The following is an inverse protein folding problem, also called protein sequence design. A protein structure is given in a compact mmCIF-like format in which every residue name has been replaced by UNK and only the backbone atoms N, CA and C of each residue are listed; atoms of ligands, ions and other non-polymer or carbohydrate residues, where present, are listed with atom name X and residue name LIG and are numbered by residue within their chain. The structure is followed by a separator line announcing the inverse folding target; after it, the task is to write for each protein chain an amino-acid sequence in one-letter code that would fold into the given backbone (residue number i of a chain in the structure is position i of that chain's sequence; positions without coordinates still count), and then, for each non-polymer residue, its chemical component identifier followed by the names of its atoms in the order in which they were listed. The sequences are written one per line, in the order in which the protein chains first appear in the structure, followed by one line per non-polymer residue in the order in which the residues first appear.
data_IF_492125100428
#
_entry.id   IF_492125100428
#
_cell.length_a   1.000
_cell.length_b   1.000
_cell.length_c   1.000
_cell.angle_alpha   90.00
_cell.angle_beta   90.00
_cell.angle_gamma   90.00
#
_symmetry.space_group_name_H-M   'P 1'
#
loop_
_entity.id
_entity.type
_entity.pdbx_description
1 polymer ?
#
# COMPACT_ATOMS: atom_id res chain seq x y z
N UNK A 1 -78.96 17.23 -25.07
CA UNK A 1 -79.95 16.05 -24.60
C UNK A 1 -79.73 15.36 -23.76
N UNK A 2 -80.42 15.55 -22.59
CA UNK A 2 -81.40 14.64 -21.89
C UNK A 2 -80.57 13.48 -20.87
N UNK A 3 -80.46 13.14 -19.97
CA UNK A 3 -81.71 13.73 -19.07
C UNK A 3 -81.69 12.68 -17.45
N UNK A 4 -81.32 13.64 -16.33
CA UNK A 4 -82.15 13.47 -15.30
C UNK A 4 -83.24 11.93 -14.95
N UNK A 5 -82.44 11.77 -12.91
CA UNK A 5 -83.06 11.33 -12.86
C UNK A 5 -82.30 10.47 -11.47
N UNK A 6 -81.84 10.56 -10.20
CA UNK A 6 -83.26 11.49 -9.20
C UNK A 6 -83.26 10.24 -8.10
N UNK A 7 -83.06 10.60 -6.63
CA UNK A 7 -83.86 9.13 -6.11
C UNK A 7 -83.07 9.77 -4.93
N UNK A 8 -83.87 10.05 -3.58
CA UNK A 8 -84.02 10.22 -2.61
C UNK A 8 -84.27 9.16 -1.64
N UNK A 9 -83.69 9.18 -0.06
CA UNK A 9 -83.73 8.36 0.99
C UNK A 9 -82.69 8.37 2.06
N UNK A 10 -82.70 9.15 2.64
CA UNK A 10 -83.57 9.29 4.30
C UNK A 10 -83.14 7.78 5.20
N UNK A 11 -82.50 8.14 5.92
CA UNK A 11 -82.68 7.25 7.18
C UNK A 11 -81.80 6.87 8.70
N UNK A 12 -81.44 7.34 9.18
CA UNK A 12 -80.91 7.96 10.98
C UNK A 12 -80.75 6.50 11.36
N UNK A 13 -79.61 6.53 12.55
CA UNK A 13 -79.65 5.66 13.41
C UNK A 13 -78.15 5.76 14.02
N UNK A 14 -78.02 7.05 15.23
CA UNK A 14 -77.28 7.00 15.71
C UNK A 14 -76.44 5.63 16.59
N UNK A 15 -75.37 5.78 17.57
CA UNK A 15 -74.79 5.04 18.19
C UNK A 15 -73.60 4.73 18.35
N UNK A 16 -72.16 5.11 18.66
CA UNK A 16 -71.67 4.76 19.77
C UNK A 16 -69.81 4.49 19.48
N UNK A 17 -69.14 5.21 19.89
CA UNK A 17 -68.16 5.08 20.44
C UNK A 17 -66.89 4.28 20.91
N UNK A 18 -65.92 5.30 20.80
CA UNK A 18 -64.62 4.90 21.30
C UNK A 18 -63.89 3.75 21.09
N UNK A 19 -63.26 3.66 20.57
CA UNK A 19 -61.54 2.75 20.74
C UNK A 19 -60.28 3.90 20.18
N UNK A 20 -60.05 4.53 21.45
CA UNK A 20 -58.34 4.75 21.44
C UNK A 20 -57.80 4.01 20.47
N UNK A 21 -56.88 5.14 20.08
CA UNK A 21 -54.89 5.64 20.01
C UNK A 21 -54.27 4.49 20.11
N UNK A 22 -53.91 3.61 20.21
CA UNK A 22 -52.35 2.06 20.01
C UNK A 22 -51.91 1.89 18.87
N UNK A 23 -51.51 3.06 18.14
CA UNK A 23 -51.17 2.09 16.34
C UNK A 23 -50.07 3.23 15.84
N UNK A 24 -49.43 4.23 16.85
CA UNK A 24 -48.69 4.95 16.02
C UNK A 24 -47.15 4.81 16.80
N UNK A 25 -46.31 4.07 17.04
CA UNK A 25 -44.56 4.17 17.77
C UNK A 25 -44.11 2.93 17.41
N UNK A 26 -44.12 2.24 16.35
CA UNK A 26 -43.03 0.89 15.93
C UNK A 26 -43.18 1.43 14.36
N UNK A 27 -42.37 2.34 14.01
CA UNK A 27 -41.78 2.41 12.68
C UNK A 27 -40.56 3.90 12.74
N UNK A 28 -39.78 3.52 13.33
CA UNK A 28 -38.38 4.16 13.61
C UNK A 28 -36.87 3.77 14.39
N UNK A 29 -36.91 2.13 13.62
CA UNK A 29 -35.44 1.74 13.92
C UNK A 29 -34.96 0.56 13.02
N UNK A 30 -35.29 1.04 12.10
CA UNK A 30 -34.92 0.32 10.53
C UNK A 30 -33.67 1.38 10.12
N UNK A 31 -32.67 1.26 10.73
CA UNK A 31 -31.94 2.84 10.04
C UNK A 31 -30.59 2.50 11.03
N UNK A 32 -29.72 1.97 10.80
CA UNK A 32 -28.56 1.63 11.66
C UNK A 32 -27.73 0.47 11.88
N UNK A 33 -27.29 -0.14 10.83
CA UNK A 33 -26.58 -1.58 10.75
C UNK A 33 -25.61 -1.19 9.99
N UNK A 34 -24.81 0.07 10.45
CA UNK A 34 -23.37 -0.07 9.83
C UNK A 34 -22.54 -0.70 10.50
N UNK A 35 -22.02 -1.82 11.23
CA UNK A 35 -21.49 -2.77 11.71
C UNK A 35 -20.03 -1.41 11.87
N UNK A 36 -20.32 -0.85 13.19
CA UNK A 36 -18.67 -0.89 13.58
C UNK A 36 -18.44 -1.91 14.41
N UNK A 37 -17.75 -2.68 14.69
CA UNK A 37 -17.18 -3.50 15.60
C UNK A 37 -17.66 -3.50 16.87
N UNK A 38 -18.38 -4.28 17.21
CA UNK A 38 -18.82 -3.72 18.97
C UNK A 38 -18.14 -3.41 19.57
N UNK A 39 -18.19 -2.55 20.74
CA UNK A 39 -17.12 -2.62 21.23
C UNK A 39 -16.61 -3.60 22.40
N UNK A 40 -17.20 -4.61 22.22
CA UNK A 40 -16.59 -6.19 22.54
C UNK A 40 -15.73 -6.23 21.94
N UNK A 41 -15.93 -6.34 20.20
CA UNK A 41 -14.46 -6.73 19.62
C UNK A 41 -13.41 -5.53 19.79
N UNK A 42 -13.89 -4.72 20.16
CA UNK A 42 -12.37 -3.23 20.02
C UNK A 42 -11.56 -3.68 20.99
N UNK A 43 -12.51 -4.13 22.41
CA UNK A 43 -11.62 -4.71 22.96
C UNK A 43 -10.50 -6.08 23.20
N UNK A 44 -10.57 -6.36 22.10
CA UNK A 44 -10.11 -7.59 21.93
C UNK A 44 -9.11 -6.77 21.22
N UNK A 45 -8.71 -5.46 20.63
CA UNK A 45 -7.55 -5.11 19.88
C UNK A 45 -6.59 -4.72 21.49
N UNK A 46 -6.70 -4.68 22.78
CA UNK A 46 -6.13 -4.47 23.89
C UNK A 46 -5.04 -5.69 24.16
N UNK A 47 -5.83 -6.54 24.08
CA UNK A 47 -6.31 -7.97 24.69
C UNK A 47 -5.75 -8.81 23.65
N UNK A 48 -5.87 -9.27 22.84
CA UNK A 48 -5.64 -10.00 21.62
C UNK A 48 -4.93 -9.86 20.44
N UNK A 49 -4.92 -8.63 19.95
CA UNK A 49 -4.20 -8.07 19.00
C UNK A 49 -3.62 -6.66 18.74
N UNK A 50 -3.14 -6.80 18.12
CA UNK A 50 -2.45 -5.17 17.94
C UNK A 50 -3.25 -3.71 17.83
N UNK A 51 -2.67 -2.86 18.06
CA UNK A 51 -3.44 -1.56 17.75
C UNK A 51 -4.24 -1.80 16.30
N UNK A 52 -3.32 -2.27 15.38
CA UNK A 52 -4.00 -2.33 14.04
C UNK A 52 -4.50 -3.57 13.36
N UNK A 53 -4.83 -4.95 14.37
CA UNK A 53 -5.33 -5.89 14.08
C UNK A 53 -4.28 -7.12 13.93
N UNK A 54 -3.36 -7.11 14.08
CA UNK A 54 -2.06 -8.17 13.46
C UNK A 54 -2.78 -8.63 15.43
N UNK A 55 -2.39 -10.23 15.38
CA UNK A 55 -2.31 -11.07 16.28
C UNK A 55 -0.61 -10.83 17.27
N UNK A 56 -1.16 -10.75 18.78
CA UNK A 56 -0.44 -10.53 19.52
C UNK A 56 0.97 -11.14 19.81
N UNK A 57 -0.24 -12.63 19.67
CA UNK A 57 0.19 -13.81 20.18
C UNK A 57 1.41 -14.54 18.67
N UNK A 58 2.54 -14.73 19.36
CA UNK A 58 3.56 -16.20 18.62
C UNK A 58 2.53 -16.86 17.30
N UNK A 59 3.14 -17.70 17.16
CA UNK A 59 2.39 -18.64 15.91
C UNK A 59 2.93 -19.59 16.99
N UNK A 60 2.23 -21.07 16.33
CA UNK A 60 2.64 -22.25 17.29
C UNK A 60 3.15 -23.05 17.52
N UNK A 61 4.76 -23.12 16.09
CA UNK A 61 5.85 -23.55 16.13
C UNK A 61 6.61 -22.61 16.85
N UNK A 62 6.57 -21.73 16.95
CA UNK A 62 7.45 -20.47 17.88
C UNK A 62 8.43 -19.83 16.41
N UNK A 63 7.58 -19.60 15.36
CA UNK A 63 8.94 -19.41 14.38
C UNK A 63 7.96 -18.09 13.83
N UNK A 64 6.83 -17.80 14.14
CA UNK A 64 6.92 -16.13 14.19
C UNK A 64 6.88 -15.92 15.93
N UNK A 65 7.49 -14.70 16.24
CA UNK A 65 7.26 -14.58 17.62
C UNK A 65 5.82 -13.82 18.31
N UNK A 66 5.83 -13.66 19.66
CA UNK A 66 4.32 -12.34 19.93
C UNK A 66 5.32 -10.77 19.49
N UNK A 67 4.27 -10.44 19.21
CA UNK A 67 4.77 -8.77 18.92
C UNK A 67 4.74 -8.24 20.12
N UNK A 68 5.83 -7.68 20.22
CA UNK A 68 6.48 -6.97 21.65
C UNK A 68 6.62 -5.45 21.53
N UNK A 69 6.06 -4.83 20.25
CA UNK A 69 5.76 -3.50 19.91
C UNK A 69 6.77 -2.64 19.10
N UNK A 70 7.70 -3.56 18.10
CA UNK A 70 8.32 -3.16 17.42
C UNK A 70 9.71 -2.57 17.41
N UNK A 71 10.22 -2.11 17.04
CA UNK A 71 11.91 -1.84 16.38
C UNK A 71 10.99 0.23 16.56
N UNK A 72 11.06 0.44 18.02
CA UNK A 72 10.40 2.21 18.39
C UNK A 72 12.14 3.22 18.14
N UNK A 73 12.11 4.25 18.38
CA UNK A 73 13.01 5.02 18.31
C UNK A 73 13.99 4.67 19.72
N UNK A 74 13.00 4.06 20.64
CA UNK A 74 13.78 4.08 22.00
C UNK A 74 14.47 2.40 22.11
N UNK A 75 14.46 1.98 20.86
CA UNK A 75 14.90 0.48 20.82
C UNK A 75 15.76 0.36 19.18
N UNK A 76 16.18 1.51 19.10
CA UNK A 76 17.00 1.86 17.89
C UNK A 76 18.76 1.51 18.12
N UNK A 77 19.28 1.19 17.56
CA UNK A 77 21.02 0.72 17.27
C UNK A 77 21.44 2.08 18.28
N UNK A 78 22.52 1.77 19.25
CA UNK A 78 22.69 2.73 19.81
C UNK A 78 24.26 3.47 18.67
N UNK A 79 24.62 2.83 17.76
CA UNK A 79 25.46 3.43 17.04
C UNK A 79 24.93 4.45 15.77
N UNK A 80 23.27 4.47 16.23
CA UNK A 80 22.76 5.32 14.48
C UNK A 80 22.91 6.57 15.22
N UNK A 81 23.01 7.37 14.07
CA UNK A 81 23.21 8.89 14.38
C UNK A 81 22.01 9.44 13.20
N UNK A 82 21.27 10.47 14.31
CA UNK A 82 20.22 10.94 13.30
C UNK A 82 20.82 11.77 12.18
N UNK A 83 19.90 11.54 11.18
CA UNK A 83 19.97 11.57 9.23
C UNK A 83 20.90 10.39 8.97
N UNK A 84 21.57 9.82 9.51
CA UNK A 84 22.76 9.27 9.14
C UNK A 84 21.78 7.25 8.56
N UNK A 85 22.58 6.77 7.69
CA UNK A 85 22.04 5.52 7.27
C UNK A 85 21.40 4.59 7.96
N UNK A 86 20.56 3.84 7.60
CA UNK A 86 19.70 2.93 9.03
C UNK A 86 20.89 1.89 8.91
N UNK A 87 21.33 1.85 10.28
CA UNK A 87 22.24 0.23 10.68
C UNK A 87 21.28 -0.99 10.77
N UNK A 88 22.13 -1.95 9.96
CA UNK A 88 20.75 -3.21 10.78
C UNK A 88 21.39 -3.72 11.98
N UNK A 89 19.98 -3.76 12.41
CA UNK A 89 19.77 -3.93 14.08
C UNK A 89 20.26 -5.58 14.08
N UNK A 90 20.05 -6.53 12.79
CA UNK A 90 20.23 -7.85 13.05
C UNK A 90 21.16 -8.23 12.11
N UNK A 91 22.25 -7.64 11.71
CA UNK A 91 23.41 -7.83 10.72
C UNK A 91 24.36 -8.85 11.37
N UNK A 92 23.98 -9.28 12.42
CA UNK A 92 24.61 -10.55 12.96
C UNK A 92 24.30 -11.64 12.27
N UNK A 93 22.89 -11.70 12.63
CA UNK A 93 22.50 -12.97 11.82
C UNK A 93 22.13 -13.19 10.38
N UNK A 94 22.81 -15.12 10.63
CA UNK A 94 22.61 -16.04 9.46
C UNK A 94 21.14 -16.50 9.36
N UNK A 95 21.11 -16.65 7.96
CA UNK A 95 19.93 -17.33 7.60
C UNK A 95 19.82 -19.09 8.45
N UNK A 96 18.47 -18.98 8.65
CA UNK A 96 18.21 -20.46 9.43
C UNK A 96 17.94 -21.53 7.97
N UNK A 97 17.65 -21.19 7.21
CA UNK A 97 17.87 -21.89 6.20
C UNK A 97 17.74 -21.32 4.93
N UNK A 98 18.08 -21.57 3.40
CA UNK A 98 18.11 -21.72 2.25
C UNK A 98 17.59 -22.63 1.40
N UNK A 99 15.93 -21.86 1.30
CA UNK A 99 15.23 -22.56 -0.05
C UNK A 99 15.85 -22.02 -1.41
N UNK A 100 15.84 -23.16 -2.50
CA UNK A 100 16.13 -23.52 -3.46
C UNK A 100 15.56 -24.84 -4.12
N UNK A 101 15.78 -24.87 -5.12
CA UNK A 101 14.86 -26.09 -6.35
C UNK A 101 15.10 -27.44 -5.31
N UNK A 102 16.01 -27.67 -4.44
CA UNK A 102 16.27 -29.48 -3.50
C UNK A 102 14.95 -29.41 -2.80
N UNK A 103 14.87 -28.45 -2.11
CA UNK A 103 13.92 -28.28 -1.01
C UNK A 103 12.75 -27.62 -1.03
N UNK A 104 12.31 -27.14 -1.78
CA UNK A 104 11.73 -26.13 -2.63
C UNK A 104 9.98 -26.71 -2.02
N UNK A 105 10.02 -27.80 -2.97
CA UNK A 105 8.61 -28.89 -2.40
C UNK A 105 7.90 -28.94 -0.57
N UNK A 106 9.00 -28.91 0.25
CA UNK A 106 9.10 -28.75 1.74
C UNK A 106 8.38 -27.92 2.04
N UNK A 107 8.80 -26.54 1.81
CA UNK A 107 8.47 -24.82 1.61
C UNK A 107 6.98 -24.45 1.17
N UNK A 108 6.90 -25.05 0.31
CA UNK A 108 5.69 -24.59 -1.18
C UNK A 108 4.69 -23.87 -0.35
N UNK A 109 4.23 -24.61 0.64
CA UNK A 109 2.95 -24.17 1.61
C UNK A 109 3.36 -22.49 1.68
N UNK A 110 3.95 -22.03 2.21
CA UNK A 110 4.56 -20.99 2.87
C UNK A 110 5.14 -19.87 1.84
N UNK A 111 5.31 -20.00 0.57
CA UNK A 111 5.49 -19.37 -0.72
C UNK A 111 4.12 -19.20 -1.53
N UNK A 112 4.18 -18.10 -1.86
CA UNK A 112 3.07 -17.80 -2.83
C UNK A 112 3.38 -18.05 -4.42
N UNK A 113 2.35 -18.13 -4.83
CA UNK A 113 2.38 -18.64 -6.56
C UNK A 113 3.22 -17.80 -7.15
N UNK A 114 3.49 -16.77 -7.28
CA UNK A 114 4.67 -15.69 -7.60
C UNK A 114 5.97 -16.29 -7.55
N UNK A 115 6.49 -16.63 -6.15
CA UNK A 115 7.53 -17.51 -5.58
C UNK A 115 7.92 -18.42 -6.33
N UNK A 116 7.10 -19.39 -6.22
CA UNK A 116 6.85 -20.56 -6.97
C UNK A 116 7.54 -20.60 -8.35
N UNK A 117 6.55 -19.35 -8.64
CA UNK A 117 6.49 -18.88 -10.43
C UNK A 117 8.06 -18.85 -10.93
N UNK A 118 8.77 -17.99 -10.30
CA UNK A 118 10.48 -17.54 -9.83
C UNK A 118 11.31 -18.90 -9.86
N UNK A 119 10.79 -19.92 -8.89
CA UNK A 119 11.64 -21.04 -9.00
C UNK A 119 11.70 -21.89 -9.54
N UNK A 120 9.97 -21.93 -10.57
CA UNK A 120 10.33 -22.74 -11.93
C UNK A 120 11.16 -22.21 -12.64
N UNK A 121 10.72 -21.09 -13.23
CA UNK A 121 11.76 -20.39 -13.94
C UNK A 121 12.90 -20.14 -14.27
N UNK A 122 13.58 -20.17 -12.67
CA UNK A 122 15.32 -20.11 -12.73
C UNK A 122 15.59 -20.90 -11.56
N UNK A 123 15.59 -22.57 -11.59
CA UNK A 123 16.17 -22.98 -10.40
C UNK A 123 16.93 -23.09 -10.05
N UNK A 124 18.31 -22.63 -10.93
CA UNK A 124 19.57 -22.82 -10.45
C UNK A 124 19.92 -21.48 -10.13
N UNK A 125 19.39 -20.18 -9.86
CA UNK A 125 19.80 -19.55 -9.11
C UNK A 125 19.04 -18.81 -8.27
N UNK A 126 17.80 -18.62 -8.47
CA UNK A 126 16.46 -18.20 -7.54
C UNK A 126 16.61 -19.18 -5.96
N UNK A 127 16.50 -18.41 -4.92
CA UNK A 127 16.74 -18.76 -3.60
C UNK A 127 16.60 -17.71 -2.71
N UNK A 128 15.96 -18.16 -1.83
CA UNK A 128 15.65 -17.52 -0.62
C UNK A 128 15.96 -17.43 0.73
N UNK A 129 16.88 -16.72 1.16
CA UNK A 129 17.23 -16.72 2.08
C UNK A 129 16.32 -16.23 3.69
N UNK A 130 16.02 -17.33 4.23
CA UNK A 130 15.29 -17.19 5.08
C UNK A 130 16.07 -17.55 7.02
N UNK A 131 15.37 -15.80 7.16
CA UNK A 131 16.01 -15.41 8.17
C UNK A 131 14.87 -15.48 9.69
N UNK A 132 15.80 -15.43 11.01
CA UNK A 132 14.79 -15.19 12.29
C UNK A 132 13.84 -13.95 11.97
N UNK A 133 12.54 -14.36 12.34
CA UNK A 133 11.82 -13.36 12.08
C UNK A 133 11.72 -12.37 13.09
N UNK A 134 11.20 -10.93 13.03
CA UNK A 134 11.02 -9.81 14.06
C UNK A 134 10.39 -9.20 13.71
N UNK A 135 9.08 -9.04 14.30
CA UNK A 135 7.91 -7.98 14.31
C UNK A 135 8.20 -6.74 14.58
N UNK A 136 8.78 -6.55 13.52
CA UNK A 136 10.31 -4.76 13.88
C UNK A 136 8.79 -3.47 13.54
N UNK A 137 7.77 -3.62 13.10
CA UNK A 137 6.99 -2.55 12.96
C UNK A 137 6.50 -2.00 13.81
N UNK A 138 6.23 -0.69 13.92
CA UNK A 138 5.83 0.23 15.36
C UNK A 138 5.91 1.55 14.42
N UNK A 139 4.43 2.08 14.58
CA UNK A 139 4.42 2.90 14.42
C UNK A 139 3.86 4.74 15.76
N UNK A 140 3.40 5.66 15.51
CA UNK A 140 3.61 6.53 16.64
C UNK A 140 2.13 6.31 17.83
N UNK A 141 2.11 6.40 18.89
CA UNK A 141 1.08 6.52 19.56
C UNK A 141 -0.28 7.14 19.38
N UNK A 142 -0.15 8.30 18.64
CA UNK A 142 -1.10 8.80 18.01
C UNK A 142 -1.54 8.16 16.86
N UNK A 143 -1.10 7.38 16.11
CA UNK A 143 -1.41 6.58 15.15
C UNK A 143 -2.05 5.34 15.85
N UNK A 144 -2.14 4.86 16.67
CA UNK A 144 -2.24 3.34 17.23
C UNK A 144 -3.81 3.91 18.15
N UNK A 145 -3.92 5.00 18.74
CA UNK A 145 -4.94 5.73 19.32
C UNK A 145 -5.97 5.84 18.48
N UNK A 146 -6.09 6.37 17.57
CA UNK A 146 -6.65 6.79 16.30
C UNK A 146 -7.41 5.70 15.44
N UNK A 147 -6.43 4.71 15.08
CA UNK A 147 -6.83 3.23 15.11
C UNK A 147 -7.72 2.06 16.03
N UNK A 148 -7.31 2.59 17.15
CA UNK A 148 -8.31 2.34 18.18
C UNK A 148 -9.93 2.95 18.58
N UNK A 149 -9.89 4.60 18.42
CA UNK A 149 -10.94 4.96 18.33
C UNK A 149 -12.20 4.47 16.81
N UNK A 150 -11.22 4.14 15.63
CA UNK A 150 -11.50 4.13 14.45
C UNK A 150 -12.59 2.74 14.65
N UNK A 151 -11.77 1.85 15.17
CA UNK A 151 -12.77 0.48 15.53
C UNK A 151 -13.74 0.43 15.88
N UNK A 152 -14.14 1.60 16.66
CA UNK A 152 -15.50 1.44 17.07
C UNK A 152 -16.71 2.85 16.52
N UNK A 153 -15.75 3.63 15.64
CA UNK A 153 -16.65 4.87 14.98
C UNK A 153 -16.32 4.56 14.07
N UNK A 154 -15.51 3.75 13.25
CA UNK A 154 -15.77 4.16 11.30
C UNK A 154 -16.70 3.16 10.96
N UNK A 155 -17.22 3.36 10.01
CA UNK A 155 -17.75 2.28 9.13
C UNK A 155 -17.83 3.00 7.59
N UNK A 156 -18.03 1.65 6.70
CA UNK A 156 -18.26 1.89 5.36
C UNK A 156 -19.42 2.59 4.89
N UNK A 157 -19.57 3.78 4.28
CA UNK A 157 -20.83 4.37 3.28
C UNK A 157 -21.25 2.78 2.24
N UNK A 158 -22.94 3.17 2.07
CA UNK A 158 -22.78 2.49 1.08
C UNK A 158 -22.69 2.70 -0.67
N UNK A 159 -21.88 2.91 -0.11
CA UNK A 159 -20.55 3.66 -1.70
C UNK A 159 -20.93 4.32 -2.78
N UNK A 160 -22.24 4.32 -2.71
CA UNK A 160 -23.14 5.16 -3.93
C UNK A 160 -22.32 5.02 -5.59
N UNK A 161 -21.72 5.73 -6.21
CA UNK A 161 -21.42 6.08 -6.85
C UNK A 161 -20.15 5.03 -7.13
N UNK A 162 -19.24 4.80 -5.77
CA UNK A 162 -17.61 4.53 -5.80
C UNK A 162 -17.49 3.00 -5.69
N UNK A 163 -18.95 2.53 -5.36
CA UNK A 163 -19.50 0.92 -4.93
C UNK A 163 -18.66 0.40 -4.02
N UNK A 164 -17.64 0.70 -3.62
CA UNK A 164 -16.37 0.67 -2.48
C UNK A 164 -16.95 1.38 -1.15
N UNK A 165 -17.88 2.34 -0.89
CA UNK A 165 -17.79 2.95 0.55
C UNK A 165 -16.29 3.94 0.74
N UNK A 166 -16.81 4.52 1.08
CA UNK A 166 -15.56 5.49 1.70
C UNK A 166 -15.53 5.12 3.74
N UNK A 167 -14.55 5.48 3.89
CA UNK A 167 -14.17 5.67 5.73
C UNK A 167 -15.14 6.88 6.05
N UNK A 168 -16.23 6.33 6.73
CA UNK A 168 -17.07 7.50 7.58
C UNK A 168 -16.86 7.65 9.32
N UNK A 169 -16.05 9.19 9.57
CA UNK A 169 -16.11 8.77 11.77
C UNK A 169 -14.77 8.37 11.45
N UNK A 170 -13.99 8.34 10.55
CA UNK A 170 -12.41 7.64 10.99
C UNK A 170 -11.70 8.95 11.17
N UNK A 171 -10.80 8.89 11.94
CA UNK A 171 -9.78 9.94 12.04
C UNK A 171 -8.21 9.01 11.55
N UNK A 172 -7.05 10.38 11.79
CA UNK A 172 -5.75 9.49 11.97
C UNK A 172 -5.33 8.56 12.58
N UNK A 173 -5.47 7.14 11.33
CA UNK A 173 -4.97 5.95 12.08
C UNK A 173 -5.44 5.08 11.01
N UNK A 174 -5.37 3.69 10.84
CA UNK A 174 -6.34 2.74 9.80
C UNK A 174 -7.56 2.65 10.28
N UNK A 175 -8.63 2.59 9.56
CA UNK A 175 -10.32 2.75 9.90
C UNK A 175 -10.72 1.41 10.29
N UNK A 176 -10.28 0.26 9.83
CA UNK A 176 -10.86 -1.00 10.54
C UNK A 176 -9.47 -1.86 10.71
N UNK A 177 -9.08 -1.60 11.84
CA UNK A 177 -8.46 -2.78 12.63
C UNK A 177 -8.64 -4.46 12.87
N UNK A 178 -9.99 -4.81 12.70
CA UNK A 178 -10.55 -5.98 12.61
C UNK A 178 -11.61 -6.29 11.17
N UNK A 179 -11.09 -5.99 9.81
CA UNK A 179 -11.47 -6.08 8.57
C UNK A 179 -12.72 -7.38 8.36
N UNK A 180 -14.14 -7.05 8.23
CA UNK A 180 -14.84 -7.84 8.17
C UNK A 180 -14.63 -8.53 6.60
N UNK A 181 -14.12 -7.33 5.44
CA UNK A 181 -14.59 -7.57 3.97
C UNK A 181 -13.29 -6.99 3.27
N UNK A 182 -13.01 -7.46 2.10
CA UNK A 182 -12.26 -6.50 0.97
C UNK A 182 -11.85 -5.38 1.19
N UNK A 183 -13.19 -4.24 1.05
CA UNK A 183 -12.69 -2.97 1.20
C UNK A 183 -12.75 -2.28 2.46
N UNK A 184 -12.82 -2.67 3.61
CA UNK A 184 -12.06 -2.21 4.70
C UNK A 184 -10.71 -2.49 4.38
N UNK A 185 -10.30 -3.63 4.31
CA UNK A 185 -8.60 -4.14 4.62
C UNK A 185 -8.30 -3.18 3.39
N UNK A 186 -8.73 -2.69 2.34
CA UNK A 186 -8.49 -1.93 1.01
C UNK A 186 -8.17 -0.98 2.00
N UNK A 187 -8.97 -0.21 2.65
CA UNK A 187 -8.98 1.55 3.14
C UNK A 187 -7.88 1.03 4.22
N UNK A 188 -7.75 0.06 4.67
CA UNK A 188 -6.47 0.14 6.38
C UNK A 188 -5.17 -0.11 4.83
N UNK A 189 -4.89 -0.07 3.83
CA UNK A 189 -4.23 -0.71 3.28
C UNK A 189 -3.61 1.13 3.25
N UNK A 190 -4.66 1.55 2.01
CA UNK A 190 -4.98 2.90 1.65
C UNK A 190 -4.44 4.11 2.81
N UNK A 191 -5.03 4.10 3.92
CA UNK A 191 -4.65 4.63 5.17
C UNK A 191 -3.53 4.09 5.73
N UNK A 192 -3.02 3.09 5.41
CA UNK A 192 -1.26 3.20 6.65
C UNK A 192 -0.89 4.11 7.09
N UNK A 193 0.14 3.75 8.06
CA UNK A 193 1.25 4.87 8.58
C UNK A 193 2.38 4.77 7.34
N UNK A 194 2.35 5.98 6.64
CA UNK A 194 3.80 6.32 5.69
C UNK A 194 4.58 7.62 6.57
N UNK A 195 4.52 7.77 7.89
CA UNK A 195 5.30 9.06 8.25
C UNK A 195 4.64 10.36 7.21
N UNK A 196 4.92 11.61 7.97
CA UNK A 196 4.31 12.43 7.16
C UNK A 196 4.24 13.26 5.75
N UNK A 197 5.55 12.77 5.30
CA UNK A 197 6.72 13.01 3.96
C UNK A 197 7.74 12.25 4.05
N UNK A 198 8.26 12.42 2.91
CA UNK A 198 9.99 12.35 2.67
C UNK A 198 10.57 12.60 1.60
N UNK A 199 12.05 12.77 1.30
CA UNK A 199 12.38 13.10 0.12
C UNK A 199 13.94 12.23 0.11
N UNK A 200 13.65 11.91 -1.38
CA UNK A 200 14.40 10.99 -1.50
C UNK A 200 15.23 10.98 -2.75
N UNK A 201 16.70 10.65 -3.10
CA UNK A 201 17.26 10.60 -4.47
C UNK A 201 17.61 8.52 -4.69
N UNK A 202 16.86 8.54 -5.74
CA UNK A 202 17.42 6.79 -6.02
C UNK A 202 17.46 6.43 -7.50
N UNK A 203 17.82 5.25 -7.29
CA UNK A 203 18.13 4.31 -9.00
C UNK A 203 17.11 3.36 -8.96
N UNK A 204 16.87 3.36 -10.03
CA UNK A 204 15.85 2.31 -10.74
C UNK A 204 16.26 1.69 -11.92
N UNK A 205 16.55 0.44 -12.07
CA UNK A 205 17.08 -0.25 -13.04
C UNK A 205 16.03 -1.35 -13.34
N UNK A 206 15.86 -1.59 -15.04
CA UNK A 206 15.26 -2.45 -15.20
C UNK A 206 16.51 -3.29 -16.33
N UNK A 207 16.09 -4.40 -15.89
CA UNK A 207 17.33 -5.52 -16.50
C UNK A 207 16.41 -6.63 -17.59
N UNK A 208 16.99 -6.79 -18.42
CA UNK A 208 16.50 -7.57 -19.95
C UNK A 208 16.88 -8.72 -19.83
N UNK A 209 15.93 -9.74 -20.34
CA UNK A 209 16.03 -11.46 -20.18
C UNK A 209 17.86 -11.58 -20.21
N UNK A 210 18.58 -10.89 -21.68
CA UNK A 210 20.20 -10.78 -22.14
C UNK A 210 20.70 -10.40 -20.68
N UNK A 211 20.28 -9.91 -19.83
CA UNK A 211 20.80 -9.28 -18.32
C UNK A 211 21.47 -8.09 -18.63
N UNK A 212 21.02 -7.53 -20.09
CA UNK A 212 21.11 -5.36 -20.34
C UNK A 212 20.48 -4.64 -19.18
N UNK A 213 21.37 -3.72 -18.93
CA UNK A 213 20.53 -2.71 -17.77
C UNK A 213 20.32 -1.54 -18.19
N UNK A 214 19.24 -0.82 -17.40
CA UNK A 214 19.00 0.31 -17.78
C UNK A 214 18.19 1.15 -16.46
N UNK A 215 19.59 2.25 -16.62
CA UNK A 215 19.32 2.97 -15.37
C UNK A 215 18.78 4.14 -15.67
N UNK A 216 17.90 4.32 -14.83
CA UNK A 216 16.81 6.00 -14.49
C UNK A 216 17.42 6.32 -12.79
N UNK A 217 17.93 7.77 -12.90
CA UNK A 217 18.17 8.53 -11.60
C UNK A 217 17.03 9.12 -11.31
N UNK A 218 16.53 9.31 -9.92
CA UNK A 218 15.31 10.17 -10.11
C UNK A 218 15.72 10.81 -8.52
N UNK A 219 14.92 11.81 -8.62
CA UNK A 219 14.56 12.43 -7.40
C UNK A 219 12.93 12.15 -6.83
N UNK A 220 12.49 11.60 -5.72
CA UNK A 220 10.95 12.22 -5.49
C UNK A 220 10.77 12.60 -4.12
N UNK A 221 9.66 13.43 -4.02
CA UNK A 221 9.22 14.48 -2.72
C UNK A 221 7.86 13.86 -2.32
N UNK A 222 7.14 13.34 -1.38
CA UNK A 222 5.87 12.89 -0.53
C UNK A 222 5.17 13.30 0.27
N UNK A 223 4.73 13.85 0.03
CA UNK A 223 3.53 14.58 1.50
C UNK A 223 2.42 13.63 1.73
N UNK A 224 1.99 13.01 2.42
CA UNK A 224 0.59 12.34 3.32
C UNK A 224 -0.14 13.01 4.24
N UNK A 225 -1.19 13.42 3.54
CA UNK A 225 -2.26 14.42 4.54
C UNK A 225 -2.93 13.32 5.25
N UNK A 226 -2.97 11.72 5.05
CA UNK A 226 -4.03 11.14 5.71
C UNK A 226 -3.93 11.51 6.96
N UNK A 227 -2.73 11.84 7.50
CA UNK A 227 -2.67 11.50 9.31
C UNK A 227 -2.96 12.94 10.02
N UNK A 228 -3.71 13.56 9.20
CA UNK A 228 -4.29 14.32 9.93
C UNK A 228 -5.49 14.43 11.43
N UNK A 229 -5.41 14.46 12.22
CA UNK A 229 -6.62 14.45 13.27
C UNK A 229 -8.16 14.76 12.66
N UNK A 230 -8.41 15.70 12.22
CA UNK A 230 -9.59 15.97 12.02
C UNK A 230 -10.81 15.08 10.71
N UNK A 231 -11.45 14.88 11.22
CA UNK A 231 -12.91 14.28 10.29
C UNK A 231 -12.24 14.14 8.90
N UNK A 232 -11.84 12.82 7.80
CA UNK A 232 -11.50 13.68 6.88
C UNK A 232 -12.75 13.57 6.04
N UNK A 233 -12.64 14.71 5.15
CA UNK A 233 -13.83 15.40 4.02
C UNK A 233 -13.44 14.43 3.24
N UNK A 234 -14.90 14.09 2.06
CA UNK A 234 -14.83 13.28 1.59
C UNK A 234 -14.92 13.02 -0.38
N UNK A 235 -15.04 14.65 -1.08
CA UNK A 235 -15.16 14.95 -2.12
C UNK A 235 -13.56 15.51 -2.20
N UNK A 236 -12.41 15.13 -3.62
CA UNK A 236 -11.74 16.44 -3.63
C UNK A 236 -10.27 16.31 -2.65
N UNK A 237 -10.62 15.65 -1.53
CA UNK A 237 -9.74 15.71 -0.47
C UNK A 237 -8.57 14.63 -1.21
N UNK A 238 -7.16 15.36 -1.16
CA UNK A 238 -6.17 14.73 -1.24
C UNK A 238 -5.20 13.74 -0.06
N UNK A 239 -5.03 12.50 -0.89
CA UNK A 239 -4.45 11.60 0.61
C UNK A 239 -3.32 11.73 0.75
N UNK A 240 -2.37 11.80 -0.50
CA UNK A 240 -1.19 12.15 -0.96
C UNK A 240 -0.22 13.07 -2.22
N UNK A 241 -0.09 14.03 -2.14
CA UNK A 241 1.03 14.62 -3.12
C UNK A 241 2.53 13.86 -3.67
N UNK A 242 2.87 13.69 -4.82
CA UNK A 242 3.69 13.06 -4.65
C UNK A 242 4.56 14.00 -6.30
N UNK A 243 6.00 14.55 -6.12
CA UNK A 243 6.77 15.09 -7.12
C UNK A 243 7.62 14.02 -7.50
N UNK A 244 8.03 14.02 -8.88
CA UNK A 244 9.32 13.10 -9.25
C UNK A 244 9.90 14.00 -10.18
N UNK A 245 11.36 13.92 -10.34
CA UNK A 245 12.23 14.84 -11.08
C UNK A 245 13.73 14.02 -11.55
N UNK A 246 13.21 13.63 -13.03
CA UNK A 246 14.75 12.25 -13.63
C UNK A 246 15.67 13.43 -14.10
N UNK A 247 16.79 12.53 -13.51
CA UNK A 247 18.41 13.70 -14.16
C UNK A 247 18.80 12.50 -14.90
N UNK A 248 18.81 10.92 -15.26
CA UNK A 248 19.50 10.57 -15.85
C UNK A 248 18.79 9.21 -16.33
N UNK A 249 18.78 9.00 -17.81
CA UNK A 249 19.38 9.39 -18.77
C UNK A 249 19.25 10.58 -19.05
N UNK A 250 20.07 11.04 -20.19
CA UNK A 250 20.01 12.34 -20.75
C UNK A 250 18.85 12.64 -21.33
N UNK A 251 18.19 11.64 -22.21
CA UNK A 251 16.94 11.47 -22.82
C UNK A 251 15.85 11.56 -22.28
N UNK A 252 15.63 11.82 -20.91
CA UNK A 252 15.03 11.41 -19.90
C UNK A 252 14.85 12.39 -18.85
N UNK A 253 16.00 13.12 -19.08
CA UNK A 253 16.55 14.21 -17.51
C UNK A 253 15.58 15.61 -18.37
N UNK A 254 15.26 16.12 -16.87
CA UNK A 254 14.39 17.19 -16.90
C UNK A 254 12.78 16.88 -17.37
N UNK A 255 12.53 15.67 -17.46
CA UNK A 255 11.05 14.89 -16.98
C UNK A 255 10.60 15.45 -15.17
N UNK A 256 9.48 16.09 -15.67
CA UNK A 256 9.06 16.32 -13.88
C UNK A 256 7.42 15.62 -14.21
N UNK A 257 7.09 14.74 -13.09
CA UNK A 257 5.54 14.58 -12.78
C UNK A 257 5.23 14.82 -11.39
N UNK A 258 4.04 15.35 -11.24
CA UNK A 258 3.13 15.98 -9.92
C UNK A 258 2.09 14.82 -10.08
N UNK A 259 1.45 14.68 -8.97
CA UNK A 259 0.58 13.36 -9.02
C UNK A 259 -0.51 14.25 -7.45
N UNK A 260 -1.55 14.24 -7.47
CA UNK A 260 -2.48 14.34 -6.61
C UNK A 260 -3.50 12.88 -6.32
N UNK A 261 -3.01 12.23 -5.61
CA UNK A 261 -3.40 11.12 -5.17
C UNK A 261 -4.87 11.18 -4.00
N UNK A 262 -6.30 11.36 -4.49
CA UNK A 262 -7.42 11.67 -4.03
C UNK A 262 -7.78 10.25 -3.18
N UNK A 263 -8.93 10.91 -2.02
CA UNK A 263 -9.62 9.81 -1.48
C UNK A 263 -10.70 9.32 -2.19
N UNK A 264 -11.05 9.97 -3.63
CA UNK A 264 -11.99 9.27 -4.81
C UNK A 264 -10.84 9.56 -5.73
N UNK A 265 -11.72 9.04 -6.80
CA UNK A 265 -11.52 9.20 -8.32
C UNK A 265 -11.77 10.77 -8.45
N UNK A 266 -11.18 11.48 -9.64
CA UNK A 266 -9.87 10.97 -10.13
C UNK A 266 -8.97 11.56 -9.56
N UNK A 267 -8.02 10.97 -9.67
CA UNK A 267 -6.56 11.40 -9.32
C UNK A 267 -5.92 12.56 -10.60
N UNK A 268 -5.57 13.52 -9.82
CA UNK A 268 -4.69 14.19 -10.57
C UNK A 268 -3.33 14.50 -11.01
N UNK A 269 -2.72 14.82 -12.41
CA UNK A 269 -1.83 14.58 -12.24
C UNK A 269 -1.17 15.80 -13.36
N UNK A 270 0.40 16.36 -13.52
CA UNK A 270 0.88 16.88 -14.22
C UNK A 270 2.38 16.52 -14.41
N UNK A 271 2.57 17.01 -15.67
CA UNK A 271 3.98 16.27 -16.35
C UNK A 271 4.96 17.26 -17.50
N UNK A 272 5.63 17.49 -17.30
CA UNK A 272 6.57 18.05 -18.24
C UNK A 272 7.94 17.12 -19.03
N UNK A 273 7.72 17.03 -20.02
CA UNK A 273 8.61 15.76 -21.00
C UNK A 273 9.76 16.99 -21.06
N UNK A 274 11.14 16.00 -21.28
CA UNK A 274 12.49 16.68 -22.10
C UNK A 274 12.02 17.88 -23.26
N UNK A 275 12.53 19.28 -23.49
CA UNK A 275 12.73 20.35 -24.05
C UNK A 275 11.50 20.95 -24.06
N UNK A 276 10.29 20.61 -23.12
CA UNK A 276 9.17 21.30 -22.65
C UNK A 276 9.79 22.74 -21.84
N UNK A 277 8.85 24.05 -21.76
CA UNK A 277 8.95 24.95 -20.72
C UNK A 277 8.43 25.02 -19.42
N UNK A 278 6.93 24.11 -19.67
CA UNK A 278 6.14 24.41 -18.65
C UNK A 278 5.86 22.90 -18.68
N UNK A 279 5.29 22.68 -17.26
CA UNK A 279 4.35 21.62 -16.59
C UNK A 279 3.13 21.40 -17.37
N UNK A 280 1.97 20.69 -17.53
CA UNK A 280 1.03 20.57 -17.87
C UNK A 280 -0.09 19.10 -17.92
N UNK A 281 -0.92 19.80 -17.05
CA UNK A 281 -2.09 18.79 -16.40
C UNK A 281 -2.23 17.33 -17.81
N UNK A 282 -2.29 16.20 -17.30
CA UNK A 282 -2.38 15.04 -17.82
C UNK A 282 -3.45 14.06 -17.83
N UNK A 283 -4.24 13.75 -18.74
CA UNK A 283 -4.86 12.55 -18.34
C UNK A 283 -4.73 11.18 -18.02
N UNK A 284 -3.27 11.33 -18.44
CA UNK A 284 -2.65 9.80 -17.24
C UNK A 284 -1.97 10.14 -16.45
N UNK A 285 -2.98 10.13 -15.42
CA UNK A 285 -3.39 9.73 -13.71
C UNK A 285 -3.59 8.92 -13.64
N UNK A 286 -4.26 7.86 -14.62
CA UNK A 286 -5.06 6.76 -14.26
C UNK A 286 -3.83 5.91 -14.06
N UNK A 287 -4.59 4.70 -12.97
CA UNK A 287 -3.58 3.71 -12.49
C UNK A 287 -2.85 2.83 -13.71
N UNK A 288 -3.17 2.78 -14.53
CA UNK A 288 -2.36 1.96 -15.28
C UNK A 288 -1.47 2.75 -16.26
N UNK A 289 -1.60 4.12 -15.79
CA UNK A 289 0.02 4.96 -16.37
C UNK A 289 1.29 4.02 -15.84
N UNK A 290 2.13 3.71 -16.87
CA UNK A 290 3.90 3.68 -16.74
C UNK A 290 4.27 4.66 -16.06
N UNK A 291 5.04 3.77 -14.44
CA UNK A 291 6.33 4.73 -14.16
C UNK A 291 6.83 5.09 -14.76
N UNK A 292 7.31 6.46 -14.77
CA UNK A 292 8.55 7.16 -15.54
C UNK A 292 9.95 6.11 -15.79
N UNK A 293 10.34 5.74 -16.41
CA UNK A 293 11.35 4.89 -16.68
C UNK A 293 11.66 3.75 -16.20
N UNK A 294 10.62 3.13 -16.17
CA UNK A 294 10.47 1.63 -15.48
C UNK A 294 10.13 0.86 -16.68
N UNK A 295 10.39 1.21 -17.98
CA UNK A 295 10.36 0.66 -19.16
C UNK A 295 8.66 -0.59 -19.05
N UNK A 296 7.53 -0.10 -18.81
CA UNK A 296 6.48 -0.63 -19.28
C UNK A 296 6.51 -2.08 -17.77
N UNK A 297 7.53 -2.18 -16.87
CA UNK A 297 7.30 -3.22 -15.68
C UNK A 297 6.70 -2.72 -14.60
N UNK A 298 6.43 -1.58 -14.69
CA UNK A 298 5.67 -0.59 -13.26
C UNK A 298 4.79 0.17 -13.90
N UNK A 299 3.61 0.47 -12.93
CA UNK A 299 2.68 1.58 -13.27
C UNK A 299 2.19 1.96 -11.95
N UNK A 300 1.25 3.29 -11.98
CA UNK A 300 1.44 4.14 -10.96
C UNK A 300 0.86 3.01 -9.75
N UNK A 301 0.06 2.58 -10.04
CA UNK A 301 -0.95 1.79 -9.08
C UNK A 301 -0.46 0.79 -8.44
N UNK A 302 1.00 0.28 -8.99
CA UNK A 302 1.53 -0.85 -8.36
C UNK A 302 2.74 -0.12 -7.60
N UNK A 303 2.89 1.35 -7.29
CA UNK A 303 3.87 1.37 -6.50
C UNK A 303 3.67 1.46 -5.21
N UNK A 304 4.88 0.82 -4.48
CA UNK A 304 4.93 0.16 -2.68
C UNK A 304 3.65 -0.85 -2.62
N UNK A 305 3.31 -1.80 -4.15
CA UNK A 305 2.75 -2.62 -3.75
C UNK A 305 1.03 -2.59 -4.49
N UNK A 306 0.86 -1.59 -3.66
CA UNK A 306 -0.53 -0.78 -4.40
C UNK A 306 -0.64 0.67 -3.82
N UNK A 307 -1.24 1.53 -4.49
CA UNK A 307 -1.33 2.89 -4.72
C UNK A 307 -2.48 3.14 -5.59
N UNK A 308 -3.53 2.37 -6.21
CA UNK A 308 -4.68 2.54 -6.75
C UNK A 308 -5.55 3.05 -5.75
N UNK A 309 -6.58 3.64 -6.94
CA UNK A 309 -8.14 3.66 -6.08
C UNK A 309 -8.45 2.55 -5.39
N UNK A 310 -9.11 2.34 -4.59
CA UNK A 310 -9.86 1.23 -4.07
C UNK A 310 -11.13 1.17 -4.82
N UNK A 311 -11.65 1.56 -5.21
CA UNK A 311 -12.89 1.67 -6.28
C UNK A 311 -12.61 1.05 -7.77
N UNK A 312 -11.86 0.96 -8.13
CA UNK A 312 -10.84 0.02 -9.43
C UNK A 312 -11.19 -1.57 -9.27
N UNK A 313 -11.57 -1.80 -8.17
CA UNK A 313 -11.69 -3.58 -8.14
C UNK A 313 -12.47 -3.98 -6.91
N UNK A 314 -13.11 -5.16 -7.15
CA UNK A 314 -13.57 -5.72 -6.42
C UNK A 314 -12.84 -6.44 -5.27
N UNK A 315 -13.06 -6.12 -4.45
CA UNK A 315 -11.58 -6.65 -2.87
C UNK A 315 -12.35 -7.91 -2.36
N UNK A 316 -11.85 -9.25 -2.54
CA UNK A 316 -11.86 -10.30 -1.77
C UNK A 316 -10.76 -10.40 -0.36
N UNK A 317 -11.42 -10.51 0.94
CA UNK A 317 -10.37 -11.10 2.07
C UNK A 317 -10.98 -12.52 2.26
N UNK A 318 -9.48 -12.88 2.04
CA UNK A 318 -9.27 -14.04 1.91
C UNK A 318 -8.43 -15.09 3.35
N UNK A 319 -8.37 -14.35 4.21
CA UNK A 319 -8.34 -14.70 5.63
C UNK A 319 -6.56 -14.04 5.63
N UNK A 320 -5.74 -14.73 7.18
CA UNK A 320 -4.50 -14.87 7.09
C UNK A 320 -3.90 -15.80 6.28
N UNK A 321 -2.81 -15.64 5.84
CA UNK A 321 -1.50 -16.69 5.98
C UNK A 321 -0.28 -16.49 6.59
N UNK A 322 0.46 -17.93 6.42
CA UNK A 322 1.96 -17.63 6.96
C UNK A 322 3.03 -17.60 5.53
N UNK A 323 3.57 -16.56 4.90
CA UNK A 323 4.42 -16.76 3.82
C UNK A 323 5.91 -16.26 4.27
N UNK A 324 6.93 -16.67 3.77
CA UNK A 324 8.29 -16.27 3.33
C UNK A 324 8.31 -14.81 2.57
N UNK A 325 8.48 -13.19 3.44
CA UNK A 325 8.11 -12.30 2.66
C UNK A 325 9.62 -11.61 2.76
N UNK A 326 9.54 -10.37 1.68
CA UNK A 326 10.91 -9.68 2.05
C UNK A 326 10.46 -8.59 3.74
N UNK A 327 11.61 -8.67 4.71
CA UNK A 327 11.37 -7.36 5.66
C UNK A 327 12.47 -7.69 5.87
N UNK A 328 13.00 -6.65 6.99
CA UNK A 328 13.95 -6.04 7.70
C UNK A 328 15.27 -6.20 6.50
N UNK A 329 15.01 -5.74 5.78
CA UNK A 329 15.74 -5.64 4.27
C UNK A 329 16.87 -4.44 3.89
N UNK A 330 17.65 -4.58 5.34
CA UNK A 330 18.75 -3.37 5.74
C UNK A 330 19.42 -3.53 4.44
N UNK A 331 19.76 -4.80 4.07
CA UNK A 331 21.08 -4.66 3.56
C UNK A 331 21.10 -4.33 2.06
N UNK A 332 19.81 -4.04 1.32
CA UNK A 332 19.89 -3.74 0.12
C UNK A 332 19.49 -1.83 0.18
N UNK A 333 19.95 -1.93 1.28
CA UNK A 333 20.40 -0.60 1.41
C UNK A 333 21.78 0.21 1.98
N UNK A 334 22.53 -0.58 2.45
CA UNK A 334 23.72 -0.47 2.68
C UNK A 334 24.84 -0.06 1.39
N UNK A 335 25.26 1.26 1.99
CA UNK A 335 26.30 1.63 1.29
C UNK A 335 27.82 0.67 0.92
N UNK A 336 27.99 0.33 1.28
CA UNK A 336 28.97 -0.52 0.91
C UNK A 336 29.07 -0.78 -0.14
N UNK A 337 27.75 -1.52 -0.84
CA UNK A 337 27.31 -2.29 -1.99
C UNK A 337 27.03 -1.23 -3.16
N UNK A 338 27.62 -2.19 -4.16
CA UNK A 338 26.90 -1.23 -5.32
C UNK A 338 25.65 -1.76 -5.89
N UNK A 339 25.26 -0.51 -6.80
CA UNK A 339 23.94 -0.76 -7.83
C UNK A 339 24.06 -2.70 -8.45
N UNK A 340 25.31 -3.25 -8.92
CA UNK A 340 25.47 -3.91 -9.08
C UNK A 340 25.43 -5.17 -8.38
N UNK A 341 26.05 -4.59 -7.08
CA UNK A 341 25.83 -6.20 -6.36
C UNK A 341 24.38 -6.46 -5.68
N UNK A 342 23.76 -5.67 -5.98
CA UNK A 342 21.95 -5.66 -5.79
C UNK A 342 21.85 -6.85 -6.33
N UNK A 343 22.01 -6.88 -7.96
CA UNK A 343 21.19 -7.19 -9.06
C UNK A 343 21.53 -9.06 -9.51
N UNK A 344 21.03 -9.78 -9.72
CA UNK A 344 21.63 -10.78 -11.24
C UNK A 344 20.97 -10.77 -12.36
N UNK A 345 21.19 -11.76 -12.99
CA UNK A 345 20.74 -11.43 -14.22
C UNK A 345 19.15 -11.67 -14.65
N UNK A 346 18.49 -12.09 -13.79
CA UNK A 346 17.14 -12.45 -13.67
C UNK A 346 16.54 -12.20 -12.79
N UNK A 347 16.83 -11.71 -11.74
CA UNK A 347 16.27 -11.30 -10.02
C UNK A 347 17.58 -10.44 -8.84
N UNK A 348 16.63 -10.04 -8.69
CA UNK A 348 17.68 -9.60 -6.96
C UNK A 348 18.93 -10.43 -6.48
N UNK A 349 20.17 -10.52 -6.20
CA UNK A 349 20.77 -10.94 -6.27
C UNK A 349 20.40 -11.73 -4.81
N UNK A 350 20.36 -12.73 -4.77
CA UNK A 350 19.92 -13.69 -3.55
C UNK A 350 20.90 -13.56 -1.78
N UNK A 351 21.65 -12.92 -2.55
CA UNK A 351 22.76 -13.13 -1.39
C UNK A 351 23.08 -11.80 -0.44
N UNK A 352 22.23 -10.83 -0.69
CA UNK A 352 21.87 -9.97 -0.32
C UNK A 352 20.09 -9.04 0.13
N UNK A 353 19.27 -10.30 -0.31
CA UNK A 353 17.56 -10.20 0.16
C UNK A 353 17.69 -10.87 1.70
N UNK A 354 16.56 -10.63 2.18
CA UNK A 354 16.03 -11.19 3.57
C UNK A 354 14.88 -11.53 3.35
N UNK A 355 14.38 -12.15 3.89
CA UNK A 355 13.26 -13.40 3.81
C UNK A 355 12.69 -13.50 5.33
N UNK A 356 11.46 -13.64 6.02
CA UNK A 356 11.31 -13.74 7.22
C UNK A 356 9.40 -14.48 6.90
N UNK A 357 9.54 -14.88 8.26
CA UNK A 357 8.03 -15.51 7.92
C UNK A 357 7.16 -14.89 8.99
N UNK A 358 5.79 -14.36 8.27
CA UNK A 358 5.14 -13.53 8.52
C UNK A 358 3.56 -14.12 8.22
N UNK A 359 3.01 -14.04 9.26
CA UNK A 359 1.58 -13.69 8.99
C UNK A 359 1.04 -12.36 8.00
N UNK A 360 0.55 -12.65 6.91
CA UNK A 360 -0.02 -11.72 6.11
C UNK A 360 -1.05 -11.97 5.74
N UNK A 361 -2.15 -10.38 5.88
CA UNK A 361 -3.72 -10.68 4.97
C UNK A 361 -3.73 -10.88 3.45
N UNK A 362 -4.25 -11.69 3.16
CA UNK A 362 -4.22 -11.99 1.72
C UNK A 362 -5.99 -11.60 1.00
N UNK A 363 -5.57 -10.77 -0.18
CA UNK A 363 -6.23 -9.77 -0.44
C UNK A 363 -6.52 -9.94 -1.94
N UNK A 364 -7.87 -10.38 -2.75
CA UNK A 364 -7.64 -10.81 -3.96
C UNK A 364 -8.58 -9.70 -4.69
N UNK A 365 -8.28 -9.21 -5.72
CA UNK A 365 -8.99 -8.16 -6.49
C UNK A 365 -8.98 -8.25 -8.42
N UNK A 366 -10.55 -8.44 -8.45
CA UNK A 366 -10.86 -8.22 -9.54
C UNK A 366 -11.44 -7.03 -10.20
N UNK A 367 -10.74 -6.61 -10.92
CA UNK A 367 -11.30 -5.16 -11.85
C UNK A 367 -12.81 -5.56 -12.22
N UNK A 368 -13.30 -4.36 -11.64
CA UNK A 368 -14.40 -4.34 -11.99
C UNK A 368 -15.02 -3.67 -13.45
N UNK A 369 -16.29 -4.04 -13.83
CA UNK A 369 -16.46 -4.26 -15.68
C UNK A 369 -17.01 -2.58 -15.86
N UNK A 370 -16.87 -1.79 -14.88
CA UNK A 370 -16.95 0.10 -15.05
C UNK A 370 -15.71 0.13 -15.38
N UNK A 371 -14.59 -0.55 -14.88
CA UNK A 371 -13.03 -0.10 -14.89
C UNK A 371 -12.26 -0.54 -15.79
N UNK A 372 -11.08 -0.05 -16.80
CA UNK A 372 -10.22 -0.95 -17.90
C UNK A 372 -9.36 -0.97 -16.65
N UNK A 373 -8.66 -2.19 -16.65
CA UNK A 373 -7.52 -2.36 -16.08
C UNK A 373 -6.27 -2.83 -16.31
N UNK A 374 -5.23 -2.80 -16.64
CA UNK A 374 -4.39 -3.56 -17.60
C UNK A 374 -4.11 -4.83 -16.54
N UNK A 375 -4.24 -5.43 -15.40
CA UNK A 375 -4.38 -6.71 -14.61
C UNK A 375 -5.77 -6.59 -14.68
N UNK A 376 -6.63 -7.34 -15.03
CA UNK A 376 -7.63 -7.83 -14.47
C UNK A 376 -8.14 -8.40 -13.19
N UNK A 377 -6.97 -9.44 -12.56
CA UNK A 377 -7.09 -9.83 -11.30
C UNK A 377 -5.92 -9.45 -10.72
N UNK A 378 -5.66 -9.28 -9.68
CA UNK A 378 -4.40 -9.39 -8.66
C UNK A 378 -4.77 -9.92 -7.01
N UNK A 379 -3.45 -10.26 -6.88
CA UNK A 379 -3.77 -10.73 -5.28
C UNK A 379 -2.85 -10.09 -4.66
N UNK A 380 -2.78 -8.91 -3.41
CA UNK A 380 -1.82 -8.33 -2.77
C UNK A 380 -1.77 -9.53 -1.23
N UNK A 381 -0.50 -9.38 -0.60
CA UNK A 381 -0.35 -10.22 0.65
C UNK A 381 0.50 -8.61 1.19
N UNK A 382 -0.45 -8.64 2.31
CA UNK A 382 -0.37 -7.04 3.27
C UNK A 382 0.28 -7.94 4.99
N UNK A 383 1.42 -7.61 5.48
CA UNK A 383 1.91 -7.18 6.54
C UNK A 383 0.44 -6.89 7.44
N UNK A 384 0.40 -8.17 8.45
CA UNK A 384 -0.58 -8.37 9.63
C UNK A 384 -0.50 -6.70 10.57
N UNK A 385 0.83 -6.53 10.40
CA UNK A 385 1.25 -5.71 11.33
C UNK A 385 1.38 -4.08 10.99
N UNK A 386 1.49 -3.42 10.09
CA UNK A 386 1.48 -2.60 8.79
C UNK A 386 0.67 -1.90 7.87
N UNK A 387 -0.03 -3.16 7.48
CA UNK A 387 -0.77 -3.15 6.93
C UNK A 387 -0.03 -2.60 4.81
N UNK A 388 1.49 -2.76 5.15
CA UNK A 388 2.13 -2.95 3.93
C UNK A 388 1.76 -3.70 3.26
N UNK A 389 1.56 -3.65 1.56
CA UNK A 389 2.03 -4.82 1.05
C UNK A 389 2.94 -5.27 0.62
N UNK A 390 3.70 -6.64 0.97
CA UNK A 390 5.06 -7.02 0.56
C UNK A 390 5.19 -7.56 -0.32
N UNK A 391 4.22 -8.49 -0.90
CA UNK A 391 4.04 -9.28 -2.36
C UNK A 391 2.80 -9.10 -2.96
N UNK A 392 2.91 -8.89 -4.59
CA UNK A 392 1.29 -8.64 -4.88
C UNK A 392 1.65 -9.82 -6.40
N UNK A 393 0.88 -10.31 -6.67
CA UNK A 393 0.61 -11.48 -7.83
C UNK A 393 -0.16 -10.42 -9.07
N UNK A 394 0.12 -10.10 -10.46
CA UNK A 394 -0.73 -9.31 -11.16
C UNK A 394 -0.86 -10.45 -12.53
N UNK A 395 -2.33 -10.60 -12.54
CA UNK A 395 -2.79 -12.17 -13.84
C UNK A 395 -3.26 -11.03 -14.48
N UNK A 396 -3.23 -12.11 -15.94
CA UNK A 396 -3.14 -11.13 -17.29
C UNK A 396 -4.39 -11.39 -17.97
N UNK A 397 -5.04 -10.83 -18.83
CA UNK A 397 -6.45 -10.96 -19.72
C UNK A 397 -6.63 -13.12 -19.85
N UNK A 398 -5.89 -13.43 -19.50
CA UNK A 398 -6.66 -15.33 -20.12
C UNK A 398 -6.08 -15.50 -18.42
N UNK A 399 -6.07 -15.08 -17.66
CA UNK A 399 -6.03 -15.66 -16.26
C UNK A 399 -4.76 -16.05 -15.35
N UNK A 400 -3.94 -15.75 -16.52
CA UNK A 400 -2.96 -16.49 -16.15
C UNK A 400 -1.72 -15.46 -15.12
N UNK A 401 -0.54 -15.95 -14.48
CA UNK A 401 -0.32 -14.99 -13.59
C UNK A 401 1.24 -14.63 -14.29
N UNK A 402 0.96 -13.21 -14.61
CA UNK A 402 1.90 -13.04 -15.72
C UNK A 402 3.33 -11.72 -15.14
N UNK A 403 3.12 -11.37 -13.74
CA UNK A 403 4.15 -10.42 -13.25
C UNK A 403 3.39 -10.85 -11.58
N UNK A 404 4.88 -10.46 -10.80
CA UNK A 404 5.17 -10.35 -9.50
C UNK A 404 5.48 -9.53 -9.08
N UNK A 405 5.64 -8.85 -7.93
CA UNK A 405 6.24 -7.70 -7.19
C UNK A 405 6.58 -8.58 -5.94
N UNK A 406 8.14 -7.73 -5.17
CA UNK A 406 8.01 -7.97 -3.94
C UNK A 406 8.13 -6.21 -3.44
N UNK A 407 8.21 -5.76 -2.24
CA UNK A 407 8.41 -4.99 -1.76
C UNK A 407 9.31 -5.49 -0.17
N UNK A 408 10.51 -4.87 -0.62
CA UNK A 408 11.47 -5.08 0.37
C UNK A 408 11.25 -4.22 1.18
N UNK A 409 11.12 -4.18 2.47
CA UNK A 409 11.22 -3.12 4.00
C UNK A 409 12.47 -3.22 4.90
N UNK A 410 12.31 -2.01 5.46
CA UNK A 410 12.88 -1.68 6.42
C UNK A 410 12.47 -0.95 7.82
N UNK A 411 12.63 -0.98 8.81
CA UNK A 411 12.18 0.18 9.60
C UNK A 411 13.03 1.13 9.73
N UNK A 412 12.56 2.35 9.46
CA UNK A 412 13.23 3.60 9.67
C UNK A 412 12.70 3.88 11.56
N UNK A 413 13.41 3.59 11.91
CA UNK A 413 13.08 2.98 13.67
C UNK A 413 12.68 4.41 14.40
N UNK A 414 13.58 5.69 13.99
CA UNK A 414 13.56 7.04 14.27
C UNK A 414 12.42 7.73 13.92
N UNK A 415 11.69 7.21 13.03
CA UNK A 415 10.20 7.64 12.01
C UNK A 415 9.26 6.93 12.34
N UNK A 416 9.38 6.04 13.24
CA UNK A 416 8.55 4.72 13.61
C UNK A 416 7.59 4.52 12.26
N UNK A 417 8.26 4.10 11.40
CA UNK A 417 7.46 3.95 10.03
C UNK A 417 7.97 2.37 9.50
N UNK A 418 7.49 1.88 8.56
CA UNK A 418 7.88 0.21 7.47
C UNK A 418 8.20 1.16 6.24
N UNK A 419 9.67 1.68 5.88
CA UNK A 419 9.84 2.01 4.56
C UNK A 419 10.22 1.33 3.75
N UNK A 420 9.43 1.62 2.87
CA UNK A 420 9.93 0.40 1.52
C UNK A 420 10.96 0.54 0.63
N UNK A 421 12.14 -0.08 1.21
CA UNK A 421 13.67 0.45 0.89
C UNK A 421 13.88 0.36 -0.74
N UNK A 422 13.22 -1.21 -1.42
CA UNK A 422 13.47 -1.51 -2.64
C UNK A 422 11.94 -2.19 -3.10
N UNK A 423 11.76 -2.09 -4.15
CA UNK A 423 10.42 -3.05 -5.06
C UNK A 423 11.13 -3.66 -6.19
N UNK A 424 10.85 -4.32 -6.18
CA UNK A 424 11.05 -5.40 -7.40
C UNK A 424 9.64 -6.08 -8.20
N UNK A 425 10.19 -6.20 -9.56
CA UNK A 425 9.15 -6.22 -10.33
C UNK A 425 9.40 -7.70 -11.22
N UNK A 426 9.39 -8.53 -11.58
CA UNK A 426 9.69 -9.45 -12.23
C UNK A 426 8.14 -9.88 -13.52
N UNK A 427 8.60 -9.62 -14.81
CA UNK A 427 7.43 -10.34 -15.54
C UNK A 427 8.24 -11.54 -16.02
N UNK A 428 7.15 -12.59 -15.57
CA UNK A 428 7.08 -14.07 -15.92
C UNK A 428 7.19 -14.44 -17.06
N UNK A 429 6.51 -13.29 -17.68
CA UNK A 429 6.35 -14.35 -19.40
C UNK A 429 7.72 -13.59 -20.37
N UNK A 430 7.61 -12.30 -20.02
CA UNK A 430 9.09 -12.01 -20.63
C UNK A 430 10.42 -12.07 -20.32
N UNK A 431 10.67 -12.71 -18.76
CA UNK A 431 11.69 -13.23 -18.20
C UNK A 431 12.65 -11.23 -17.73
N UNK A 432 12.06 -10.20 -17.89
CA UNK A 432 12.78 -9.00 -17.56
C UNK A 432 12.55 -8.67 -16.15
N UNK A 433 12.69 -7.81 -15.07
CA UNK A 433 12.41 -7.63 -13.91
C UNK A 433 13.08 -5.78 -13.70
N UNK A 434 12.50 -5.31 -12.77
CA UNK A 434 12.73 -3.63 -12.46
C UNK A 434 13.14 -3.93 -10.88
N UNK A 435 14.14 -3.26 -10.79
CA UNK A 435 14.84 -3.30 -9.24
C UNK A 435 14.51 -1.45 -8.87
N UNK A 436 13.60 -1.03 -8.37
CA UNK A 436 13.56 0.14 -7.68
C UNK A 436 13.40 0.72 -6.67
N UNK A 437 14.16 2.13 -6.09
CA UNK A 437 14.12 2.40 -4.87
C UNK A 437 15.25 2.15 -4.73
N UNK A 438 16.66 2.06 -5.37
CA UNK A 438 17.88 1.85 -4.74
C UNK A 438 18.80 3.30 -4.17
N UNK A 439 18.84 3.10 -2.98
CA UNK A 439 19.61 4.77 -2.92
C UNK A 439 21.00 4.49 -2.21
N UNK A 440 21.78 3.06 -2.36
CA UNK A 440 22.93 2.84 -1.92
C UNK A 440 23.99 3.75 -2.11
N UNK A 441 24.56 4.29 -3.06
CA UNK A 441 25.22 5.49 -3.57
C UNK A 441 24.70 6.85 -3.68
N UNK A 442 23.53 7.31 -3.18
CA UNK A 442 22.76 8.44 -2.91
C UNK A 442 22.74 9.22 -1.53
N UNK A 443 22.30 10.09 -1.47
CA UNK A 443 22.00 10.32 0.27
C UNK A 443 21.40 9.49 0.61
N UNK A 444 21.15 9.83 2.01
CA UNK A 444 19.82 8.79 2.98
C UNK A 444 18.51 9.57 2.58
N UNK A 445 17.56 8.65 2.70
CA UNK A 445 16.06 9.31 2.80
C UNK A 445 15.87 10.60 3.84
N UNK A 446 15.64 11.60 3.70
CA UNK A 446 15.02 12.76 4.63
C UNK A 446 13.30 12.61 4.51
N UNK A 447 13.19 12.63 6.09
CA UNK A 447 11.64 12.91 6.48
C UNK A 447 10.96 13.93 6.80
N UNK A 448 9.72 14.51 6.40
CA UNK A 448 9.12 15.11 7.32
C UNK A 448 7.80 16.03 6.12
N UNK A 449 6.69 16.78 5.95
CA UNK A 449 6.08 16.92 5.41
C UNK A 449 6.73 18.26 5.06
N UNK A 450 6.67 18.00 3.67
CA UNK A 450 7.10 19.44 2.53
C UNK A 450 5.78 20.34 3.03
N UNK A 451 5.90 21.95 2.64
CA UNK A 451 4.70 22.44 2.64
C UNK A 451 4.20 22.41 1.56
N UNK A 452 2.35 22.52 1.12
CA UNK A 452 1.85 22.41 0.16
C UNK A 452 2.00 23.08 -1.07
N UNK A 453 2.47 24.24 -1.31
CA UNK A 453 3.22 25.30 -2.16
C UNK A 453 4.58 24.82 -2.78
N UNK A 454 5.11 23.50 -2.06
CA UNK A 454 6.19 22.97 -2.45
C UNK A 454 5.42 21.70 -3.99
N UNK A 455 4.33 21.49 -3.77
CA UNK A 455 3.76 20.43 -4.73
C UNK A 455 3.29 21.58 -5.99
N UNK A 456 3.01 22.90 -5.66
CA UNK A 456 2.93 24.20 -7.05
C UNK A 456 3.25 23.52 -8.42
N UNK A 457 2.49 23.10 -9.26
CA UNK A 457 3.07 23.31 -10.56
C UNK A 457 3.99 24.15 -11.00
N UNK A 458 4.24 25.37 -10.51
CA UNK A 458 5.52 26.73 -10.83
C UNK A 458 6.40 25.98 -10.06
N UNK A 459 6.39 26.11 -9.01
CA UNK A 459 7.70 25.41 -8.30
C UNK A 459 8.48 24.11 -8.33
N UNK A 460 7.86 23.59 -9.12
CA UNK A 460 8.83 21.91 -9.71
C UNK A 460 10.02 22.13 -10.27
N UNK A 461 9.93 23.19 -10.99
CA UNK A 461 11.00 23.69 -11.49
C UNK A 461 12.48 24.02 -10.64
N UNK A 462 12.24 24.71 -9.22
CA UNK A 462 12.89 25.16 -8.76
C UNK A 462 13.56 24.10 -7.76
N UNK A 463 12.70 23.35 -7.35
CA UNK A 463 13.02 22.01 -6.95
C UNK A 463 14.01 20.85 -7.48
N UNK A 464 13.64 20.35 -8.55
CA UNK A 464 13.73 19.92 -9.21
C UNK A 464 15.41 20.61 -9.87
N UNK A 465 15.86 21.65 -9.75
CA UNK A 465 17.24 22.25 -9.83
C UNK A 465 18.22 21.67 -9.01
N UNK A 466 17.46 22.21 -7.81
CA UNK A 466 18.15 22.08 -6.33
C UNK A 466 18.23 21.04 -6.51
N UNK A 467 17.76 19.24 -6.54
CA UNK A 467 18.04 17.86 -6.37
C UNK A 467 18.97 17.80 -7.12
N UNK A 468 18.93 18.28 -8.71
CA UNK A 468 19.83 17.85 -9.40
C UNK A 468 21.34 18.17 -9.30
N UNK A 469 21.34 19.40 -8.34
CA UNK A 469 22.83 19.88 -8.40
C UNK A 469 23.30 19.25 -7.45
N UNK A 470 22.63 18.43 -6.33
CA UNK A 470 23.19 17.45 -4.91
C UNK A 470 22.91 16.34 -5.66
N UNK A 471 22.63 15.98 -6.80
CA UNK A 471 23.27 14.04 -6.98
C UNK A 471 24.51 14.01 -7.71
N UNK A 472 24.97 13.09 -6.57
CA UNK A 472 26.39 12.87 -7.53
C UNK A 472 26.62 12.68 -8.90
N UNK A 473 27.36 13.31 -9.49
CA UNK A 473 27.76 12.89 -10.78
C UNK A 473 29.03 11.97 -10.67
N UNK A 474 28.34 11.32 -11.19
CA UNK A 474 29.82 10.07 -11.89
C UNK A 474 30.49 10.57 -12.08
#
# INVERSE_FOLDING_TARGET
MNGLGGGMGDGSGKRWLLRCCVGGLLGLLAGSAAASVGAQAAGQLAARFTPLGGERAGNADGSIPPWDGGLTPQRRPAEWQAGGRYIDPYAGEKPLLLIGKDNLARYAAKLSPGQQALFARYPDSYRLPVYPTHRSYAAPDAFYAGSYRNATQAFLDDGGDTATGTPQHAVAGIPFPLPDNGSEAMWNQRLRWRGAGRERTYVQISVSPDGAASLVRLAERARYDAIDAAPRKHVGQVLAYSASAVFEPAKLAGTLKLIYDTLLPPTRAWQRSPGQRSIAATSDAGGDTPVLGANGLLHEDQVEGYNGSAARYEWKLKGKQELYVPYNSYRLHDAALSYSDLLAPHHLNPDVTRYELHRVWVLDGKCRPAQSCIWPRRTLYLDEDSWQVLLAELYGPEGTLDAMQEVHTLMAYDQPLLLPALESVYDLVGGRYLARGMNNQSAEVTFGAAELDAFDSGDMSGWAKHVGAVAPKE
#
